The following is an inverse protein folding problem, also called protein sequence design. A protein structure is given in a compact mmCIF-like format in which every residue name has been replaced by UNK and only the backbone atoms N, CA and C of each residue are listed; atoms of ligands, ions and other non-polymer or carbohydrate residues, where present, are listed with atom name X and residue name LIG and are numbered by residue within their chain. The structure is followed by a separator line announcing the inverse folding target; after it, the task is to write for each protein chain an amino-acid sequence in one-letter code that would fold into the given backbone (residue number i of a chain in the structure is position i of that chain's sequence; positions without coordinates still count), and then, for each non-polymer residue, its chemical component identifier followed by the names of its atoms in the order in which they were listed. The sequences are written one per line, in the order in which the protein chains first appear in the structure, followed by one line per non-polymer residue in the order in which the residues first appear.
data_IF_299115984958
#
_entry.id   IF_299115984958
#
_cell.length_a   1.000
_cell.length_b   1.000
_cell.length_c   1.000
_cell.angle_alpha   90.00
_cell.angle_beta   90.00
_cell.angle_gamma   90.00
#
_symmetry.space_group_name_H-M   'P 1'
#
loop_
_entity.id
_entity.type
_entity.pdbx_description
1 polymer ?
#
# COMPACT_ATOMS: atom_id res chain seq x y z
N UNK A 1 -33.11 -38.01 -52.95
CA UNK A 1 -32.64 -38.73 -51.44
C UNK A 1 -32.22 -38.31 -51.01
N UNK A 2 -32.53 -37.85 -49.27
CA UNK A 2 -33.74 -37.74 -48.71
C UNK A 2 -33.64 -35.84 -47.95
N UNK A 3 -34.87 -35.39 -47.87
CA UNK A 3 -35.47 -34.94 -47.21
C UNK A 3 -34.66 -33.97 -45.86
N UNK A 4 -35.07 -32.47 -45.66
CA UNK A 4 -35.37 -31.50 -44.99
C UNK A 4 -35.41 -32.32 -43.32
N UNK A 5 -35.28 -31.83 -42.68
CA UNK A 5 -35.71 -31.86 -41.20
C UNK A 5 -34.62 -30.52 -40.66
N UNK A 6 -34.94 -29.35 -40.26
CA UNK A 6 -34.68 -28.13 -39.50
C UNK A 6 -34.74 -28.94 -38.20
N UNK A 7 -33.67 -29.08 -37.16
CA UNK A 7 -33.56 -29.66 -35.93
C UNK A 7 -34.41 -28.05 -34.79
N UNK A 8 -35.54 -28.28 -34.29
CA UNK A 8 -35.45 -26.91 -33.12
C UNK A 8 -34.03 -26.85 -32.22
N UNK A 9 -33.65 -26.07 -31.66
CA UNK A 9 -32.70 -26.22 -30.83
C UNK A 9 -33.21 -26.27 -29.22
N UNK A 10 -32.49 -27.89 -28.61
CA UNK A 10 -32.74 -28.88 -27.56
C UNK A 10 -33.03 -27.52 -26.34
N UNK A 11 -33.87 -26.59 -26.21
CA UNK A 11 -34.34 -26.20 -24.84
C UNK A 11 -34.77 -27.69 -23.87
N UNK A 12 -34.31 -28.48 -23.41
CA UNK A 12 -34.87 -29.28 -22.46
C UNK A 12 -35.50 -28.56 -21.53
N UNK A 13 -36.29 -28.96 -20.73
CA UNK A 13 -37.18 -28.15 -19.13
C UNK A 13 -35.89 -27.89 -18.22
N UNK A 14 -34.89 -28.81 -18.24
CA UNK A 14 -33.34 -29.04 -17.43
C UNK A 14 -32.63 -27.57 -17.83
N UNK A 15 -32.58 -27.25 -18.54
CA UNK A 15 -31.56 -26.30 -19.09
C UNK A 15 -32.57 -24.72 -19.32
N UNK A 16 -33.83 -24.90 -19.12
CA UNK A 16 -34.72 -23.73 -18.52
C UNK A 16 -34.50 -24.13 -17.06
N UNK A 17 -34.45 -24.65 -16.22
CA UNK A 17 -34.98 -24.29 -15.44
C UNK A 17 -33.08 -24.17 -14.53
N UNK A 18 -31.81 -24.74 -15.16
CA UNK A 18 -30.79 -24.35 -15.01
C UNK A 18 -30.93 -22.31 -15.54
N UNK A 19 -30.79 -22.18 -16.58
CA UNK A 19 -31.42 -20.95 -16.25
C UNK A 19 -31.54 -19.62 -15.76
N UNK A 20 -32.82 -20.56 -15.10
CA UNK A 20 -33.92 -19.70 -14.08
C UNK A 20 -33.08 -19.74 -12.53
N UNK A 21 -31.78 -20.88 -12.39
CA UNK A 21 -31.05 -20.69 -10.74
C UNK A 21 -29.72 -20.27 -11.46
N UNK A 22 -29.33 -19.45 -12.45
CA UNK A 22 -28.35 -18.44 -12.63
C UNK A 22 -29.03 -17.37 -12.79
N UNK A 23 -30.36 -17.13 -12.72
CA UNK A 23 -30.87 -15.59 -12.25
C UNK A 23 -30.58 -14.98 -10.90
N UNK A 24 -29.82 -13.72 -10.97
CA UNK A 24 -29.97 -13.64 -9.48
C UNK A 24 -31.12 -13.50 -9.13
N UNK A 25 -31.90 -13.85 -8.05
CA UNK A 25 -32.76 -13.85 -7.70
C UNK A 25 -33.14 -11.73 -6.78
N UNK A 26 -34.15 -11.25 -7.81
CA UNK A 26 -34.87 -9.98 -7.28
C UNK A 26 -34.46 -10.04 -5.58
N UNK A 27 -33.51 -9.31 -4.78
CA UNK A 27 -33.68 -9.41 -3.34
C UNK A 27 -34.68 -8.87 -3.29
N UNK A 28 -35.67 -10.08 -2.24
CA UNK A 28 -36.64 -9.99 -1.30
C UNK A 28 -36.27 -8.83 -0.62
N UNK A 29 -37.45 -7.55 -0.61
CA UNK A 29 -37.48 -6.38 0.34
C UNK A 29 -36.56 -6.83 1.91
N UNK A 30 -36.33 -7.73 2.00
CA UNK A 30 -35.97 -7.64 3.05
C UNK A 30 -34.11 -7.92 3.09
N UNK A 31 -33.71 -8.17 1.78
CA UNK A 31 -32.20 -8.06 2.00
C UNK A 31 -31.32 -6.47 2.13
N UNK A 32 -32.05 -5.28 2.93
CA UNK A 32 -31.58 -4.46 2.98
C UNK A 32 -31.39 -4.45 4.64
N UNK A 33 -30.17 -5.10 4.95
CA UNK A 33 -30.02 -5.24 6.75
C UNK A 33 -31.32 -5.19 7.67
N UNK A 34 -31.56 -6.98 7.90
CA UNK A 34 -32.33 -6.80 9.00
C UNK A 34 -30.89 -7.42 10.05
N UNK A 35 -30.91 -5.66 10.32
CA UNK A 35 -29.65 -5.19 11.44
C UNK A 35 -30.22 -6.78 13.01
N UNK A 36 -29.57 -8.14 12.53
CA UNK A 36 -29.11 -8.88 13.82
C UNK A 36 -28.01 -8.85 14.81
N UNK A 37 -27.74 -7.65 14.19
CA UNK A 37 -26.27 -7.27 15.11
C UNK A 37 -26.37 -5.67 15.72
N UNK A 38 -27.49 -4.91 14.74
CA UNK A 38 -27.61 -3.24 15.24
C UNK A 38 -28.44 -3.38 16.39
N UNK A 39 -27.65 -2.43 17.39
CA UNK A 39 -27.83 -1.93 18.90
C UNK A 39 -29.27 -1.05 18.79
N UNK A 40 -30.35 -1.69 19.13
CA UNK A 40 -31.86 -0.67 19.24
C UNK A 40 -30.93 0.16 20.32
N UNK A 41 -30.73 1.40 19.78
CA UNK A 41 -31.20 2.87 20.59
C UNK A 41 -32.11 3.23 20.55
N UNK A 42 -32.87 4.09 21.76
CA UNK A 42 -34.34 4.81 21.76
C UNK A 42 -33.65 5.48 21.27
N UNK A 43 -34.67 6.38 20.49
CA UNK A 43 -34.75 7.66 19.54
C UNK A 43 -33.33 7.88 19.09
N UNK A 44 -32.57 6.82 18.54
CA UNK A 44 -31.61 7.12 17.37
C UNK A 44 -31.82 7.34 15.91
N UNK A 45 -32.22 8.29 15.31
CA UNK A 45 -31.81 8.90 13.65
C UNK A 45 -30.77 8.75 12.90
N UNK A 46 -29.95 7.69 11.90
CA UNK A 46 -29.29 7.94 11.91
C UNK A 46 -28.73 9.47 10.60
N UNK A 47 -27.88 9.76 10.89
CA UNK A 47 -27.42 10.95 10.14
C UNK A 47 -25.73 10.96 9.62
N UNK A 48 -25.28 11.20 8.65
CA UNK A 48 -24.03 11.25 8.36
C UNK A 48 -23.20 12.14 9.16
N UNK A 49 -23.75 13.13 9.20
CA UNK A 49 -23.00 14.42 9.64
C UNK A 49 -22.97 13.66 11.34
N UNK A 50 -23.93 13.31 11.94
CA UNK A 50 -23.67 12.87 13.36
C UNK A 50 -22.78 11.55 13.60
N UNK A 51 -22.71 10.61 12.85
CA UNK A 51 -21.59 9.73 12.31
C UNK A 51 -20.55 9.54 11.98
N UNK A 52 -20.16 10.78 10.97
CA UNK A 52 -18.77 10.66 10.61
C UNK A 52 -18.03 12.26 11.68
N UNK A 53 -18.84 13.75 11.88
CA UNK A 53 -18.20 14.72 11.50
C UNK A 53 -18.68 15.10 13.19
N UNK A 54 -19.63 14.60 14.14
CA UNK A 54 -20.15 14.08 15.58
C UNK A 54 -19.37 13.59 16.13
N UNK A 55 -19.08 11.98 15.56
CA UNK A 55 -18.25 11.25 16.23
C UNK A 55 -16.46 11.67 15.90
N UNK A 56 -15.76 12.31 15.13
CA UNK A 56 -14.78 13.01 15.04
C UNK A 56 -14.59 14.09 16.17
N UNK A 57 -15.45 14.42 15.94
CA UNK A 57 -16.09 16.10 17.06
C UNK A 57 -16.02 15.20 18.25
N UNK A 58 -16.36 14.08 18.62
CA UNK A 58 -16.73 13.57 19.89
C UNK A 58 -15.38 13.16 20.62
N UNK A 59 -14.54 12.44 19.72
CA UNK A 59 -13.13 11.81 19.62
C UNK A 59 -12.06 13.19 20.43
N UNK A 60 -12.01 14.02 18.91
CA UNK A 60 -10.94 14.88 19.48
C UNK A 60 -11.05 15.58 20.39
N UNK A 61 -12.50 15.86 21.39
CA UNK A 61 -12.47 16.97 22.20
C UNK A 61 -13.05 15.72 23.55
N UNK A 62 -13.20 14.79 23.47
CA UNK A 62 -13.83 13.57 24.73
C UNK A 62 -12.51 12.75 24.80
N UNK A 63 -11.88 11.91 23.57
CA UNK A 63 -10.77 10.96 23.87
C UNK A 63 -9.75 10.97 23.24
N UNK A 64 -9.22 11.55 22.53
CA UNK A 64 -8.33 11.87 21.69
C UNK A 64 -6.76 12.65 22.47
N UNK A 65 -5.98 12.37 22.84
CA UNK A 65 -4.80 12.77 23.37
C UNK A 65 -4.53 14.15 22.67
N UNK A 66 -4.07 15.32 23.63
CA UNK A 66 -4.03 16.44 22.87
C UNK A 66 -2.73 16.42 21.91
N UNK A 67 -2.85 17.17 20.49
CA UNK A 67 -1.98 17.14 19.36
C UNK A 67 -2.01 16.21 18.52
N UNK A 68 -3.25 14.78 19.04
CA UNK A 68 -3.36 14.27 18.16
C UNK A 68 -4.88 13.38 17.76
N UNK A 69 -5.45 14.54 16.75
CA UNK A 69 -6.78 14.77 15.94
C UNK A 69 -7.04 13.27 15.30
N UNK A 70 -8.62 13.05 15.31
CA UNK A 70 -8.83 11.90 14.26
C UNK A 70 -8.14 12.59 12.57
N UNK A 71 -7.36 11.67 11.72
CA UNK A 71 -6.48 11.43 10.72
C UNK A 71 -7.28 11.09 9.42
N UNK A 72 -7.95 9.67 10.08
CA UNK A 72 -8.36 8.56 9.23
C UNK A 72 -9.79 8.46 9.46
N UNK A 73 -10.77 8.08 8.73
CA UNK A 73 -11.79 7.31 9.44
C UNK A 73 -12.13 5.90 8.54
N UNK A 74 -11.74 4.99 9.08
CA UNK A 74 -12.26 3.54 8.63
C UNK A 74 -13.57 2.94 8.41
N UNK A 75 -13.96 2.17 7.68
CA UNK A 75 -15.51 2.04 7.56
C UNK A 75 -15.68 0.90 8.20
N UNK A 76 -16.56 1.05 8.68
CA UNK A 76 -17.65 -0.12 9.56
C UNK A 76 -18.67 -1.01 8.37
N UNK A 77 -18.53 -1.99 8.92
CA UNK A 77 -19.38 -3.43 8.38
C UNK A 77 -18.49 -3.73 7.19
N UNK A 78 -19.21 -4.09 5.65
CA UNK A 78 -18.90 -4.41 4.43
C UNK A 78 -17.77 -3.52 4.16
N UNK A 79 -17.46 -2.32 4.56
CA UNK A 79 -17.46 -1.18 3.67
C UNK A 79 -17.64 -0.47 2.36
N UNK A 80 -18.47 -1.33 1.79
CA UNK A 80 -20.01 -0.85 0.62
C UNK A 80 -20.03 0.28 1.00
N UNK A 81 -19.82 1.98 1.24
CA UNK A 81 -20.55 3.09 1.44
C UNK A 81 -20.73 3.93 0.55
N UNK A 82 -21.84 4.98 0.32
CA UNK A 82 -22.47 5.70 -0.73
C UNK A 82 -21.01 6.97 -0.77
N UNK A 83 -21.24 7.88 -1.87
CA UNK A 83 -20.60 8.80 -2.10
C UNK A 83 -20.49 9.80 -1.07
N UNK A 84 -21.75 10.22 -0.56
CA UNK A 84 -22.35 11.30 0.72
C UNK A 84 -21.46 10.88 1.98
N UNK A 85 -21.26 9.64 2.19
CA UNK A 85 -20.45 8.86 3.12
C UNK A 85 -18.81 9.96 3.15
N UNK A 86 -18.60 9.12 1.82
CA UNK A 86 -16.65 9.77 1.53
C UNK A 86 -17.35 11.45 1.08
N UNK A 87 -17.87 11.88 1.06
CA UNK A 87 -17.93 13.39 0.96
C UNK A 87 -17.86 14.07 2.25
N UNK A 88 -18.52 13.39 3.58
CA UNK A 88 -18.44 14.12 4.82
C UNK A 88 -16.94 13.51 5.47
N UNK A 89 -16.52 12.71 4.97
CA UNK A 89 -15.26 12.94 5.49
C UNK A 89 -14.32 13.83 4.48
N UNK A 90 -14.35 14.16 3.15
CA UNK A 90 -13.74 15.08 2.97
C UNK A 90 -14.23 16.58 3.21
N UNK A 91 -15.21 16.61 3.60
CA UNK A 91 -15.98 17.64 4.65
C UNK A 91 -15.36 17.80 5.76
N UNK A 92 -15.14 16.94 6.59
CA UNK A 92 -14.63 16.78 8.02
C UNK A 92 -12.70 17.22 8.02
N UNK A 93 -12.46 16.88 6.67
CA UNK A 93 -10.95 17.09 6.53
C UNK A 93 -10.17 15.66 7.11
N UNK A 94 -11.20 14.80 6.83
CA UNK A 94 -9.83 13.61 7.26
C UNK A 94 -10.24 12.50 6.14
N UNK A 95 -9.03 11.37 6.04
CA UNK A 95 -8.84 10.57 5.28
C UNK A 95 -9.97 9.60 5.26
N UNK A 96 -10.12 8.39 4.29
CA UNK A 96 -11.10 7.44 4.49
C UNK A 96 -10.81 6.22 3.76
N UNK A 97 -10.66 5.04 4.41
CA UNK A 97 -10.31 3.63 3.91
C UNK A 97 -11.21 2.44 4.42
N UNK A 98 -10.95 1.47 3.76
CA UNK A 98 -11.30 0.36 3.75
C UNK A 98 -12.70 -0.35 2.25
N UNK A 99 -12.86 -1.51 3.08
CA UNK A 99 -13.07 -1.98 1.77
C UNK A 99 -12.31 -2.83 0.67
N UNK A 100 -12.17 -3.48 -0.79
CA UNK A 100 -11.00 -4.30 -1.59
C UNK A 100 -10.52 -5.50 -0.70
N UNK A 101 -11.52 -6.16 0.05
CA UNK A 101 -11.37 -8.03 -0.37
C UNK A 101 -10.27 -8.52 -1.44
N UNK A 102 -8.74 -8.20 -0.87
CA UNK A 102 -7.87 -8.91 -1.50
C UNK A 102 -7.69 -10.06 -0.18
N UNK A 103 -7.83 -11.36 -0.82
CA UNK A 103 -7.84 -12.35 -0.24
C UNK A 103 -7.54 -13.56 -0.67
N UNK A 104 -5.68 -13.39 -1.67
CA UNK A 104 -5.41 -14.01 -2.51
C UNK A 104 -4.65 -14.79 -2.03
N UNK A 105 -4.91 -16.76 -1.73
CA UNK A 105 -4.15 -17.19 -0.56
C UNK A 105 -3.27 -18.57 -1.72
N UNK A 106 -3.03 -19.62 -1.23
CA UNK A 106 -2.67 -21.11 -1.69
C UNK A 106 -3.71 -22.07 -2.66
N UNK A 107 -4.76 -21.46 -1.37
CA UNK A 107 -6.13 -22.92 -1.97
C UNK A 107 -6.98 -21.54 -2.89
N UNK A 108 -6.82 -20.65 -3.16
CA UNK A 108 -7.58 -19.26 -3.81
C UNK A 108 -6.54 -18.87 -4.91
N UNK A 109 -5.41 -19.00 -5.62
CA UNK A 109 -4.44 -18.20 -6.38
C UNK A 109 -5.08 -17.91 -7.57
N UNK A 110 -6.14 -17.08 -7.15
CA UNK A 110 -6.75 -15.93 -8.64
C UNK A 110 -6.19 -14.92 -8.00
N UNK A 111 -5.44 -14.26 -9.41
CA UNK A 111 -5.72 -12.50 -9.07
C UNK A 111 -6.78 -11.32 -9.18
N UNK A 112 -8.10 -12.03 -9.16
CA UNK A 112 -9.01 -11.90 -9.45
C UNK A 112 -9.53 -12.01 -7.64
N UNK A 113 -8.89 -12.38 -6.80
CA UNK A 113 -8.88 -11.87 -5.66
C UNK A 113 -8.34 -10.78 -5.20
N UNK A 114 -7.38 -10.15 -5.98
CA UNK A 114 -7.18 -8.94 -5.79
C UNK A 114 -7.65 -7.72 -6.21
N UNK A 115 -8.05 -6.70 -5.28
CA UNK A 115 -8.78 -5.99 -5.02
C UNK A 115 -8.05 -4.78 -5.62
N UNK A 116 -8.25 -3.42 -6.55
CA UNK A 116 -8.02 -2.30 -6.50
C UNK A 116 -7.33 -1.24 -5.88
N UNK A 117 -6.66 -0.70 -5.62
CA UNK A 117 -6.54 0.40 -4.66
C UNK A 117 -7.86 1.28 -4.10
N UNK A 118 -8.66 1.23 -4.73
CA UNK A 118 -9.52 1.94 -3.95
C UNK A 118 -11.03 2.03 -5.55
N UNK A 119 -11.71 2.60 -4.96
CA UNK A 119 -13.41 2.99 -5.86
C UNK A 119 -13.24 4.54 -6.07
N UNK A 120 -13.39 4.71 -7.11
CA UNK A 120 -14.08 6.31 -7.66
C UNK A 120 -15.72 6.29 -7.14
N UNK A 121 -15.86 7.55 -6.61
CA UNK A 121 -17.53 7.71 -5.74
C UNK A 121 -18.15 8.81 -7.20
N UNK A 122 -18.03 9.48 -7.88
CA UNK A 122 -17.76 10.42 -8.35
C UNK A 122 -17.76 11.68 -7.89
N UNK A 123 -17.41 12.98 -8.83
CA UNK A 123 -17.50 14.32 -8.21
C UNK A 123 -15.65 14.76 -7.55
N UNK A 124 -14.71 13.84 -7.47
CA UNK A 124 -13.73 13.86 -7.15
C UNK A 124 -13.63 12.84 -5.52
N UNK A 125 -14.80 12.19 -5.59
CA UNK A 125 -14.60 11.88 -3.84
C UNK A 125 -14.05 10.09 -4.36
N UNK A 126 -12.84 10.10 -3.71
CA UNK A 126 -12.31 8.75 -3.57
C UNK A 126 -12.35 7.79 -2.22
N UNK A 127 -13.13 6.40 -2.31
CA UNK A 127 -12.42 6.11 -1.25
C UNK A 127 -11.39 4.84 -1.49
N UNK A 128 -10.22 4.72 -0.68
CA UNK A 128 -9.15 3.97 -0.53
C UNK A 128 -10.00 2.52 -0.24
N UNK A 129 -9.15 1.67 -0.61
CA UNK A 129 -9.08 0.38 -0.27
C UNK A 129 -7.96 -0.26 0.84
N UNK A 130 -8.33 -1.47 1.60
CA UNK A 130 -7.38 -1.46 2.40
C UNK A 130 -6.33 -2.67 1.58
N UNK A 131 -5.30 -2.92 1.90
CA UNK A 131 -4.10 -3.43 1.18
C UNK A 131 -4.38 -5.19 0.91
N UNK A 132 -4.79 -5.37 2.11
CA UNK A 132 -5.48 -6.80 2.74
C UNK A 132 -6.56 -6.75 3.48
N UNK A 133 -6.97 -8.45 3.71
CA UNK A 133 -8.26 -8.79 4.08
C UNK A 133 -7.95 -8.63 5.46
N UNK A 134 -8.56 -8.60 6.52
CA UNK A 134 -8.79 -8.32 8.19
C UNK A 134 -9.28 -10.34 8.36
N UNK A 135 -8.80 -10.27 9.40
CA UNK A 135 -8.71 -11.79 10.14
C UNK A 135 -9.89 -12.43 10.35
N UNK A 136 -11.02 -11.74 9.78
CA UNK A 136 -12.52 -12.23 10.23
C UNK A 136 -12.72 -13.37 8.63
N UNK A 137 -12.48 -13.10 7.40
CA UNK A 137 -12.13 -14.02 6.35
C UNK A 137 -11.51 -15.32 6.32
N UNK A 138 -10.20 -14.94 7.30
CA UNK A 138 -8.87 -16.50 7.03
C UNK A 138 -9.66 -17.10 8.95
N UNK A 139 -10.63 -16.50 9.24
CA UNK A 139 -11.37 -17.18 10.16
C UNK A 139 -12.73 -17.65 10.08
N UNK A 140 -13.23 -17.50 8.78
CA UNK A 140 -14.41 -17.96 8.76
C UNK A 140 -15.50 -16.95 9.22
N UNK A 141 -15.42 -15.69 9.12
CA UNK A 141 -16.18 -14.83 10.28
C UNK A 141 -16.25 -15.20 11.74
N UNK A 142 -14.73 -15.06 12.05
CA UNK A 142 -14.76 -15.43 13.51
C UNK A 142 -15.27 -17.05 14.33
N UNK A 143 -15.74 -18.04 12.76
CA UNK A 143 -16.45 -19.53 13.01
C UNK A 143 -15.38 -20.47 13.66
N UNK A 144 -13.98 -20.23 13.12
CA UNK A 144 -12.83 -20.39 12.93
C UNK A 144 -12.32 -21.39 11.79
N UNK A 145 -11.27 -21.66 11.73
CA UNK A 145 -10.13 -22.02 13.15
C UNK A 145 -9.66 -20.60 13.34
N UNK A 146 -9.46 -20.39 14.70
CA UNK A 146 -8.75 -18.98 15.22
C UNK A 146 -7.59 -18.64 14.77
N UNK A 147 -6.65 -19.53 14.38
CA UNK A 147 -5.69 -19.34 13.99
C UNK A 147 -5.17 -18.95 12.39
N UNK A 148 -6.37 -18.68 11.73
CA UNK A 148 -6.52 -18.67 10.17
C UNK A 148 -5.92 -17.98 9.44
N UNK A 149 -5.61 -16.74 10.67
CA UNK A 149 -5.64 -15.54 9.97
C UNK A 149 -3.54 -15.33 9.63
N UNK A 150 -2.77 -16.78 10.13
CA UNK A 150 -1.28 -17.05 9.58
C UNK A 150 -1.27 -16.82 8.30
N UNK A 151 -2.87 -17.01 7.18
CA UNK A 151 -2.73 -17.46 6.16
C UNK A 151 -2.66 -15.78 5.42
N UNK A 152 -2.54 -14.86 6.26
CA UNK A 152 -2.23 -13.17 5.55
C UNK A 152 -0.55 -13.73 5.07
N UNK A 153 -0.03 -14.40 5.50
CA UNK A 153 1.33 -14.49 4.64
C UNK A 153 1.19 -15.04 3.26
N UNK A 154 0.58 -15.92 3.02
CA UNK A 154 0.01 -16.54 1.65
C UNK A 154 -0.41 -15.28 0.52
N UNK A 155 -1.01 -14.75 1.44
CA UNK A 155 -1.51 -13.18 0.78
C UNK A 155 -0.33 -12.29 0.13
N UNK A 156 0.24 -12.01 1.37
CA UNK A 156 1.17 -11.47 1.23
C UNK A 156 2.55 -11.88 0.30
N UNK A 157 2.77 -12.74 0.00
CA UNK A 157 3.62 -13.51 -0.79
C UNK A 157 3.66 -13.57 -2.40
N UNK A 158 2.01 -14.17 -2.47
CA UNK A 158 1.36 -14.10 -3.99
C UNK A 158 1.00 -12.78 -4.24
N UNK A 159 1.04 -11.27 -3.41
CA UNK A 159 1.28 -10.05 -4.16
C UNK A 159 2.58 -9.17 -4.27
N UNK A 160 3.53 -10.43 -3.89
CA UNK A 160 4.87 -9.88 -4.07
C UNK A 160 5.31 -10.23 -5.18
N UNK A 161 5.18 -11.26 -5.73
CA UNK A 161 5.75 -12.21 -6.59
C UNK A 161 4.54 -13.15 -7.28
N UNK A 162 4.47 -12.98 -8.65
CA UNK A 162 5.78 -12.52 -9.49
C UNK A 162 5.71 -11.19 -10.20
N UNK A 163 4.14 -10.33 -10.13
CA UNK A 163 4.71 -9.39 -9.91
C UNK A 163 3.76 -8.55 -8.09
N UNK A 164 4.26 -7.18 -7.72
CA UNK A 164 4.34 -6.83 -6.75
C UNK A 164 2.76 -5.76 -6.85
N UNK A 165 1.61 -5.97 -6.51
CA UNK A 165 0.47 -5.65 -6.68
C UNK A 165 0.16 -4.90 -5.01
N UNK A 166 0.18 -5.59 -3.80
CA UNK A 166 0.14 -4.32 -2.81
C UNK A 166 0.97 -4.50 -1.70
N UNK A 167 0.58 -3.48 -1.33
CA UNK A 167 1.71 -3.20 -0.13
C UNK A 167 0.74 -4.30 1.04
N UNK A 168 2.33 -4.32 2.21
CA UNK A 168 2.03 -5.27 3.62
C UNK A 168 0.83 -4.61 4.13
N UNK A 169 -0.68 -5.62 4.41
CA UNK A 169 -1.50 -4.54 5.33
C UNK A 169 -1.97 -5.87 6.69
N UNK A 170 -1.75 -5.30 7.85
CA UNK A 170 -1.81 -6.42 9.01
C UNK A 170 -3.43 -5.44 9.31
N UNK A 171 -4.03 -6.17 9.08
CA UNK A 171 -5.78 -5.50 9.82
C UNK A 171 -6.39 -6.42 10.55
N UNK A 172 -7.00 -6.52 11.69
CA UNK A 172 -7.61 -6.99 12.74
C UNK A 172 -8.62 -6.20 13.63
N UNK A 173 -9.11 -6.99 14.07
CA UNK A 173 -9.88 -6.43 15.16
C UNK A 173 -9.52 -6.95 16.84
N UNK A 174 -9.81 -5.84 17.64
CA UNK A 174 -9.35 -6.21 18.87
C UNK A 174 -10.15 -7.74 19.58
N UNK A 175 -10.98 -8.01 18.97
CA UNK A 175 -11.33 -9.25 19.37
C UNK A 175 -10.27 -10.55 19.58
N UNK A 176 -9.29 -10.17 18.10
CA UNK A 176 -8.51 -10.98 17.96
C UNK A 176 -7.47 -11.70 19.77
N UNK A 177 -7.62 -10.47 20.37
CA UNK A 177 -7.12 -10.86 21.54
C UNK A 177 -7.93 -12.60 22.49
N UNK A 178 -8.88 -12.70 21.96
CA UNK A 178 -10.29 -13.50 22.58
C UNK A 178 -9.69 -14.80 22.82
N UNK A 179 -8.83 -15.28 21.71
CA UNK A 179 -8.36 -16.91 21.59
C UNK A 179 -6.75 -16.74 21.41
N UNK A 180 -6.11 -17.81 22.12
CA UNK A 180 -5.18 -18.18 22.17
C UNK A 180 -4.41 -18.29 21.06
N UNK A 181 -4.79 -18.94 19.95
CA UNK A 181 -4.34 -19.44 18.69
C UNK A 181 -4.85 -17.75 17.39
N UNK A 182 -5.53 -17.19 18.16
CA UNK A 182 -5.94 -16.11 17.11
C UNK A 182 -4.57 -14.70 17.41
N UNK A 183 -4.22 -14.82 18.75
CA UNK A 183 -3.06 -14.27 19.47
C UNK A 183 -1.66 -14.59 18.65
N UNK A 184 -1.38 -15.82 18.73
CA UNK A 184 -0.61 -16.60 18.10
C UNK A 184 -0.31 -16.32 16.55
N UNK A 185 -1.47 -16.48 16.27
CA UNK A 185 -1.73 -16.17 14.41
C UNK A 185 -1.20 -15.03 14.25
N UNK A 186 -1.57 -13.90 15.11
CA UNK A 186 -0.99 -12.93 14.49
C UNK A 186 0.15 -12.16 15.37
N UNK A 187 1.03 -12.48 15.83
CA UNK A 187 2.38 -12.49 16.50
C UNK A 187 3.26 -12.71 15.24
N UNK A 188 2.73 -14.44 15.03
CA UNK A 188 3.74 -15.08 13.47
C UNK A 188 3.30 -14.01 12.76
N UNK A 189 2.56 -13.04 12.06
CA UNK A 189 1.79 -12.67 11.08
C UNK A 189 3.23 -11.32 11.38
N UNK A 190 3.05 -10.48 12.36
CA UNK A 190 4.05 -9.33 12.78
C UNK A 190 5.29 -9.72 12.54
N UNK A 191 5.67 -10.88 12.92
CA UNK A 191 7.16 -11.40 13.32
C UNK A 191 7.58 -11.75 11.93
N UNK A 192 6.96 -12.41 11.16
CA UNK A 192 6.93 -12.67 9.68
C UNK A 192 7.45 -10.92 8.59
N UNK A 193 6.15 -10.00 9.03
CA UNK A 193 6.40 -8.92 8.06
C UNK A 193 7.66 -7.94 8.84
N UNK A 194 7.73 -7.64 9.85
CA UNK A 194 8.88 -7.73 10.45
C UNK A 194 10.25 -7.79 9.91
N UNK A 195 10.88 -9.07 9.05
CA UNK A 195 11.58 -9.68 8.52
C UNK A 195 11.81 -9.35 7.23
N UNK A 196 10.40 -8.59 6.84
CA UNK A 196 10.84 -8.32 5.36
C UNK A 196 11.08 -6.70 4.91
N UNK A 197 12.13 -6.34 4.16
CA UNK A 197 12.69 -5.04 3.46
C UNK A 197 11.37 -3.82 3.11
N UNK A 198 10.18 -3.88 4.15
CA UNK A 198 9.71 -2.60 3.74
C UNK A 198 9.64 -1.23 4.66
N UNK A 199 9.04 -0.50 4.66
CA UNK A 199 9.21 0.97 5.30
C UNK A 199 7.40 0.71 6.34
N UNK A 200 7.73 0.50 7.33
CA UNK A 200 6.27 0.82 8.03
C UNK A 200 5.16 1.63 8.00
N UNK A 201 4.39 2.31 7.94
CA UNK A 201 3.99 3.39 7.80
C UNK A 201 2.47 3.49 8.01
N UNK A 202 2.20 4.57 8.44
CA UNK A 202 0.81 5.13 9.23
C UNK A 202 -0.53 4.41 8.23
N UNK A 203 -1.61 4.33 8.03
CA UNK A 203 -2.51 4.60 7.19
C UNK A 203 -2.64 5.06 5.95
N UNK A 204 -2.50 6.14 6.89
CA UNK A 204 -2.90 8.03 6.15
C UNK A 204 -1.37 8.37 5.34
N UNK A 205 -0.78 7.72 5.64
CA UNK A 205 0.54 7.72 4.62
C UNK A 205 0.46 7.00 3.40
N UNK A 206 -0.32 5.53 3.39
CA UNK A 206 -0.61 4.81 2.65
C UNK A 206 -1.76 5.57 1.44
N UNK A 207 -3.06 6.33 2.34
CA UNK A 207 -4.00 6.85 1.63
C UNK A 207 -3.39 7.63 1.09
N UNK A 208 -2.39 8.74 1.14
CA UNK A 208 -1.73 9.96 0.65
C UNK A 208 -1.30 9.48 -1.14
N UNK A 209 -0.71 8.10 -0.75
CA UNK A 209 0.30 7.29 -1.91
C UNK A 209 -0.82 6.79 -2.76
N UNK A 210 -2.26 6.44 -2.66
CA UNK A 210 -3.11 5.76 -3.39
C UNK A 210 -3.38 7.29 -4.03
N UNK A 211 -3.75 8.17 -3.55
CA UNK A 211 -4.15 9.62 -3.72
C UNK A 211 -3.27 10.11 -4.76
N UNK A 212 -1.93 10.20 -4.40
CA UNK A 212 -1.02 10.80 -5.27
C UNK A 212 -0.69 9.71 -6.56
N UNK A 213 -1.11 8.62 -6.94
CA UNK A 213 -1.06 8.04 -7.79
C UNK A 213 -1.67 8.01 -8.86
N UNK A 214 -3.23 8.46 -8.46
CA UNK A 214 -4.49 8.68 -9.11
C UNK A 214 -3.86 9.75 -10.07
N UNK A 215 -3.05 10.95 -9.39
CA UNK A 215 -3.36 12.28 -9.86
C UNK A 215 -1.52 12.45 -10.48
N UNK A 216 -1.02 11.16 -10.89
CA UNK A 216 0.43 10.99 -10.94
C UNK A 216 0.61 11.31 -12.94
N UNK A 217 1.43 12.25 -12.67
CA UNK A 217 1.46 12.59 -14.62
C UNK A 217 3.07 11.93 -14.80
N UNK A 218 2.99 11.51 -16.31
CA UNK A 218 4.15 10.68 -16.36
C UNK A 218 4.06 11.58 -18.04
N UNK A 219 5.36 12.14 -18.48
CA UNK A 219 5.46 12.78 -19.92
C UNK A 219 6.87 12.60 -20.16
N UNK A 220 7.16 12.60 -22.05
CA UNK A 220 8.16 12.82 -22.38
C UNK A 220 9.13 13.92 -22.65
N UNK A 221 10.02 13.93 -22.19
CA UNK A 221 10.72 15.45 -23.05
C UNK A 221 12.10 14.76 -23.21
N UNK A 222 11.95 14.75 -25.00
CA UNK A 222 13.12 14.08 -25.31
C UNK A 222 13.36 12.43 -25.60
N UNK A 223 14.73 12.27 -25.23
CA UNK A 223 15.00 11.41 -24.74
C UNK A 223 14.61 10.21 -23.09
N UNK A 224 14.04 11.67 -22.21
CA UNK A 224 14.15 11.60 -20.71
C UNK A 224 12.73 11.02 -20.37
N UNK A 225 12.60 10.82 -19.56
CA UNK A 225 11.01 10.84 -18.99
C UNK A 225 10.64 12.42 -17.56
N UNK A 226 9.82 12.46 -17.74
CA UNK A 226 9.28 13.20 -16.65
C UNK A 226 8.28 12.82 -16.07
N UNK A 227 8.16 12.61 -14.36
CA UNK A 227 7.63 11.92 -13.44
C UNK A 227 7.08 12.92 -12.35
N UNK A 228 5.55 13.04 -12.21
CA UNK A 228 5.45 14.59 -10.78
C UNK A 228 3.82 13.90 -10.51
N UNK A 229 4.07 14.50 -9.35
CA UNK A 229 2.75 14.21 -8.32
C UNK A 229 2.99 14.98 -7.07
N UNK A 230 2.17 15.13 -6.34
CA UNK A 230 2.32 15.61 -4.59
C UNK A 230 2.83 15.12 -3.70
N UNK A 231 3.83 14.03 -4.08
CA UNK A 231 5.54 13.66 -3.87
C UNK A 231 5.11 12.67 -2.29
N UNK A 232 3.77 11.75 -2.54
CA UNK A 232 3.59 10.99 -1.71
C UNK A 232 4.77 9.63 -1.82
N UNK A 233 3.94 9.60 -3.22
CA UNK A 233 4.73 8.55 -4.18
C UNK A 233 5.53 8.66 -4.58
N UNK A 234 7.02 7.49 -4.10
CA UNK A 234 8.45 7.88 -4.10
C UNK A 234 8.93 6.94 -4.69
N UNK A 235 8.16 5.87 -6.05
CA UNK A 235 8.84 4.99 -6.55
C UNK A 235 7.84 4.60 -7.79
N UNK A 236 8.53 4.69 -8.83
CA UNK A 236 7.63 4.14 -10.00
C UNK A 236 8.40 2.79 -10.36
N UNK A 237 7.72 1.91 -11.56
CA UNK A 237 8.25 0.62 -12.08
C UNK A 237 8.53 0.73 -13.26
N UNK A 238 9.51 0.81 -13.92
CA UNK A 238 10.21 0.96 -15.44
C UNK A 238 9.75 -0.52 -15.95
N UNK A 239 9.13 -1.19 -16.82
CA UNK A 239 8.39 -2.29 -17.42
C UNK A 239 9.94 -2.87 -18.67
N UNK A 240 10.54 -1.44 -18.95
CA UNK A 240 11.20 -1.94 -20.24
C UNK A 240 12.89 -2.45 -19.78
N UNK A 241 13.58 -2.42 -20.45
CA UNK A 241 14.97 -2.72 -20.52
C UNK A 241 15.73 -1.16 -19.49
N UNK A 242 16.80 -1.65 -19.45
CA UNK A 242 17.86 -0.73 -18.85
C UNK A 242 17.67 -0.29 -18.04
N UNK A 243 18.22 0.49 -16.68
CA UNK A 243 18.24 1.69 -15.83
C UNK A 243 18.41 3.05 -16.12
N UNK A 244 17.90 4.00 -14.94
CA UNK A 244 18.35 5.22 -14.58
C UNK A 244 19.38 5.34 -15.13
N UNK A 245 19.44 6.33 -16.31
CA UNK A 245 21.12 7.49 -16.26
C UNK A 245 20.96 8.20 -14.78
N UNK A 246 21.69 7.89 -14.31
CA UNK A 246 21.83 9.10 -12.82
C UNK A 246 23.13 9.96 -13.04
N UNK A 247 23.63 9.82 -14.60
CA UNK A 247 24.35 11.34 -14.94
C UNK A 247 23.96 12.24 -14.91
N UNK A 248 22.55 12.52 -15.55
CA UNK A 248 21.52 13.24 -15.85
C UNK A 248 20.47 13.28 -15.17
N UNK A 249 20.31 12.52 -14.50
CA UNK A 249 18.98 12.78 -13.78
C UNK A 249 18.85 13.65 -12.69
N UNK A 250 17.47 14.30 -12.44
CA UNK A 250 17.18 14.59 -11.04
C UNK A 250 16.26 14.31 -10.14
N UNK A 251 16.31 14.46 -9.17
CA UNK A 251 15.71 13.28 -8.14
C UNK A 251 15.36 12.39 -8.43
N UNK A 252 16.28 11.83 -8.59
CA UNK A 252 16.35 10.18 -8.63
C UNK A 252 17.44 9.51 -7.84
N UNK A 253 16.61 8.83 -6.56
CA UNK A 253 18.01 8.53 -5.63
C UNK A 253 18.78 7.12 -6.23
N UNK A 254 17.80 6.66 -7.00
CA UNK A 254 18.71 5.14 -7.30
C UNK A 254 17.77 3.78 -7.80
N UNK A 255 17.74 2.89 -7.78
CA UNK A 255 16.72 1.78 -8.30
C UNK A 255 17.07 0.66 -7.96
N UNK A 256 16.36 -0.76 -8.16
CA UNK A 256 16.18 -1.70 -7.40
C UNK A 256 15.49 -2.29 -8.73
N UNK A 257 16.07 -3.99 -8.93
CA UNK A 257 15.39 -4.92 -9.33
C UNK A 257 14.03 -5.43 -9.14
N UNK A 258 12.85 -5.23 -10.07
CA UNK A 258 11.55 -5.14 -10.11
C UNK A 258 10.92 -6.73 -10.27
N UNK A 259 10.54 -6.93 -9.10
CA UNK A 259 9.35 -8.91 -9.14
C UNK A 259 8.85 -8.86 -10.78
N UNK A 260 9.09 -9.95 -10.78
CA UNK A 260 8.80 -10.38 -12.36
C UNK A 260 9.07 -9.33 -13.26
N UNK A 261 10.31 -8.99 -13.31
CA UNK A 261 11.16 -8.16 -14.40
C UNK A 261 11.38 -6.05 -14.40
N UNK A 262 11.90 -5.72 -14.97
CA UNK A 262 12.20 -4.63 -14.77
C UNK A 262 12.78 -4.22 -13.72
N UNK A 263 12.09 -2.75 -13.65
CA UNK A 263 13.53 -1.54 -12.65
C UNK A 263 12.29 -1.14 -11.48
N UNK A 264 11.83 -0.96 -10.50
CA UNK A 264 11.81 0.21 -9.22
C UNK A 264 12.90 1.32 -9.39
N UNK A 265 12.51 2.34 -9.48
CA UNK A 265 12.96 3.62 -9.53
C UNK A 265 12.78 4.38 -8.73
N UNK A 266 13.47 5.04 -8.18
CA UNK A 266 13.22 5.54 -6.42
C UNK A 266 13.70 7.04 -6.55
N UNK A 267 12.47 7.94 -6.10
CA UNK A 267 12.29 9.00 -6.58
C UNK A 267 12.89 9.74 -5.05
N UNK A 268 13.74 10.58 -5.63
CA UNK A 268 14.12 12.12 -4.12
C UNK A 268 13.10 12.68 -4.16
N UNK A 269 12.22 13.17 -5.40
CA UNK A 269 11.57 14.53 -5.53
C UNK A 269 10.11 13.45 -5.82
N UNK A 270 8.81 14.93 -5.43
CA UNK A 270 7.64 14.85 -6.16
C UNK A 270 7.36 14.98 -7.68
N UNK A 271 8.96 15.32 -7.84
CA UNK A 271 8.71 15.56 -9.62
C UNK A 271 10.51 15.08 -9.83
N UNK A 272 10.42 14.35 -10.71
CA UNK A 272 11.51 13.73 -11.58
C UNK A 272 11.67 13.93 -12.46
N UNK A 273 12.81 14.05 -13.30
CA UNK A 273 13.71 13.41 -14.59
C UNK A 273 14.80 12.54 -14.87
N UNK A 274 14.40 11.52 -15.99
CA UNK A 274 15.81 11.07 -16.02
C UNK A 274 15.55 10.51 -17.55
N UNK A 275 16.50 9.83 -18.38
CA UNK A 275 16.53 9.08 -19.22
C UNK A 275 17.26 7.34 -18.83
N UNK A 276 16.91 6.54 -19.73
CA UNK A 276 17.39 5.33 -19.84
C UNK A 276 18.06 5.29 -20.20
N UNK A 277 19.23 4.21 -19.31
CA UNK A 277 20.65 3.73 -20.78
C UNK A 277 20.96 1.74 -20.21
N UNK A 278 21.78 1.45 -20.96
CA UNK A 278 22.12 0.24 -21.06
C UNK A 278 23.55 -0.32 -20.06
N UNK A 279 23.40 -1.21 -19.69
CA UNK A 279 24.69 -1.81 -18.39
C UNK A 279 25.07 -0.85 -17.95
N UNK A 280 25.84 -1.23 -17.23
CA UNK A 280 26.65 -1.14 -15.66
C UNK A 280 26.62 0.32 -14.76
N UNK A 281 25.79 0.25 -13.98
CA UNK A 281 25.92 1.54 -12.82
C UNK A 281 27.09 2.01 -12.61
N UNK A 282 27.23 2.97 -12.67
CA UNK A 282 29.27 3.20 -12.25
C UNK A 282 28.87 3.94 -10.86
N UNK A 283 28.08 5.26 -10.57
CA UNK A 283 27.90 6.04 -9.38
C UNK A 283 26.91 5.55 -8.25
N UNK A 284 27.30 5.87 -7.35
CA UNK A 284 26.70 5.28 -6.00
C UNK A 284 25.31 5.95 -6.18
N UNK A 285 24.76 5.01 -5.54
CA UNK A 285 22.90 4.65 -5.70
C UNK A 285 22.31 4.60 -4.67
N UNK A 286 20.89 4.85 -4.22
CA UNK A 286 20.29 4.56 -2.91
C UNK A 286 19.77 3.19 -3.97
N UNK A 287 20.54 1.77 -3.14
CA UNK A 287 19.55 0.67 -3.91
C UNK A 287 17.96 -0.31 -2.85
N UNK A 288 18.65 0.78 -1.55
CA UNK A 288 16.99 0.19 -1.06
C UNK A 288 16.66 1.10 0.59
N UNK A 289 15.99 1.68 1.02
CA UNK A 289 15.85 2.28 1.98
C UNK A 289 14.12 2.11 2.71
N UNK A 290 14.40 1.49 3.83
CA UNK A 290 13.39 1.61 4.78
C UNK A 290 12.96 3.07 5.59
N UNK A 291 12.90 4.35 4.82
CA UNK A 291 12.87 5.29 5.29
C UNK A 291 12.25 6.62 4.07
N UNK A 292 11.69 7.38 4.96
CA UNK A 292 11.84 8.62 3.26
C UNK A 292 13.05 9.66 3.03
N UNK A 293 13.36 9.70 2.20
CA UNK A 293 14.36 10.29 1.77
C UNK A 293 13.85 11.65 1.44
N UNK A 294 14.49 12.43 1.87
CA UNK A 294 14.41 14.17 1.84
C UNK A 294 15.26 14.91 1.56
N UNK A 295 15.62 16.15 1.20
CA UNK A 295 16.98 17.33 0.90
C UNK A 295 17.53 16.31 0.38
N UNK A 296 17.65 15.35 -0.85
CA UNK A 296 18.34 14.70 -1.92
C UNK A 296 19.41 15.61 -2.84
N UNK A 297 20.98 15.67 -2.09
CA UNK A 297 21.77 16.04 -2.99
C UNK A 297 22.87 15.28 -3.14
N UNK A 298 23.20 15.70 -4.92
CA UNK A 298 24.08 14.07 -5.57
C UNK A 298 25.51 15.86 -5.96
N UNK A 299 27.02 15.30 -5.84
CA UNK A 299 27.96 16.46 -6.33
C UNK A 299 27.54 16.52 -8.01
N UNK A 300 28.50 17.10 -8.78
CA UNK A 300 28.25 17.34 -9.92
C UNK A 300 29.11 16.21 -10.59
N UNK A 301 30.24 15.28 -10.09
CA UNK A 301 30.71 14.24 -10.59
C UNK A 301 30.54 13.26 -10.16
N UNK A 302 29.00 13.09 -9.22
CA UNK A 302 27.98 11.86 -9.11
C UNK A 302 28.67 10.74 -7.65
N UNK A 303 29.99 11.14 -7.38
CA UNK A 303 30.51 10.74 -6.20
C UNK A 303 30.14 11.15 -4.66
N UNK A 304 29.70 11.92 -4.79
CA UNK A 304 28.68 12.56 -3.28
C UNK A 304 27.53 12.44 -3.44
N UNK A 305 27.00 11.77 -2.52
CA UNK A 305 25.27 11.98 -1.72
C UNK A 305 25.18 12.57 -0.63
N UNK A 306 24.02 13.13 -0.40
CA UNK A 306 23.61 14.16 0.90
C UNK A 306 21.97 13.65 1.00
N UNK A 307 21.73 13.06 1.77
CA UNK A 307 20.37 12.69 2.07
C UNK A 307 20.01 12.69 3.47
N UNK A 308 19.04 13.28 3.97
CA UNK A 308 17.90 13.12 5.30
C UNK A 308 16.89 11.86 4.87
N UNK A 309 17.26 10.72 5.57
CA UNK A 309 16.31 9.66 5.56
C UNK A 309 15.66 9.53 7.44
N UNK A 310 14.65 9.00 6.99
CA UNK A 310 13.33 9.71 8.02
C UNK A 310 12.48 8.03 8.10
N UNK A 311 12.26 7.51 9.00
CA UNK A 311 11.31 6.11 9.33
C UNK A 311 10.45 6.20 10.69
N UNK A 312 9.30 5.41 10.90
CA UNK A 312 8.51 5.76 11.67
C UNK A 312 10.00 4.36 13.17
N UNK A 313 10.28 3.54 12.52
CA UNK A 313 10.97 2.21 13.47
C UNK A 313 11.89 1.96 12.35
N UNK A 314 13.55 1.68 13.38
CA UNK A 314 14.51 1.12 12.67
C UNK A 314 15.18 1.51 11.26
N UNK A 315 14.78 2.58 10.68
CA UNK A 315 14.87 3.12 9.56
C UNK A 315 16.71 3.03 9.23
N UNK A 316 16.70 2.21 7.64
CA UNK A 316 17.97 2.09 6.96
C UNK A 316 18.12 2.62 5.85
N UNK A 317 18.99 3.27 5.58
CA UNK A 317 19.51 3.25 3.60
C UNK A 317 20.65 2.37 3.52
N UNK A 318 20.46 1.94 2.15
CA UNK A 318 21.68 1.04 1.43
C UNK A 318 21.85 1.50 0.07
N UNK A 319 23.10 1.59 -0.03
CA UNK A 319 23.90 1.85 -1.65
C UNK A 319 24.53 0.77 -2.06
N UNK A 320 24.22 1.13 -3.23
CA UNK A 320 25.11 0.22 -4.34
C UNK A 320 26.21 1.40 -4.52
N UNK A 321 27.45 0.30 -5.37
CA UNK A 321 28.91 1.26 -5.79
C UNK A 321 29.10 1.74 -4.84
N UNK A 322 28.78 0.94 -3.69
CA UNK A 322 29.57 2.00 -2.62
C UNK A 322 30.74 1.38 -1.47
N UNK A 323 31.70 0.40 -2.63
CA UNK A 323 32.94 0.13 -2.03
C UNK A 323 33.99 0.73 -1.18
N UNK A 324 34.41 2.01 -2.40
CA UNK A 324 34.91 2.96 -1.82
C UNK A 324 34.73 4.23 -1.15
N UNK A 325 33.76 4.08 -0.53
CA UNK A 325 32.68 4.92 -0.12
C UNK A 325 33.59 4.78 1.38
N UNK A 326 32.90 6.29 2.13
CA UNK A 326 33.29 6.71 3.14
C UNK A 326 31.45 7.42 3.59
N UNK A 327 31.14 7.13 4.97
CA UNK A 327 29.51 7.99 5.00
C UNK A 327 30.16 8.55 6.44
N UNK A 328 29.00 9.12 6.69
CA UNK A 328 28.43 9.87 8.15
C UNK A 328 27.01 10.09 8.01
N UNK A 329 26.55 9.51 9.45
CA UNK A 329 25.26 10.18 9.87
C UNK A 329 25.48 11.11 11.30
N UNK A 330 24.45 12.11 10.65
CA UNK A 330 24.37 12.87 11.54
C UNK A 330 25.78 13.65 12.17
N UNK A 331 27.02 13.61 10.91
CA UNK A 331 28.41 14.04 10.89
C UNK A 331 28.91 13.19 11.69
N UNK A 332 29.10 11.62 12.50
CA UNK A 332 29.67 10.87 12.61
C UNK A 332 30.27 9.73 11.79
N UNK A 333 30.89 9.65 11.45
CA UNK A 333 32.01 8.46 10.57
C UNK A 333 31.34 7.09 10.82
N UNK A 334 30.59 6.23 9.66
CA UNK A 334 29.66 5.23 10.12
C UNK A 334 31.25 3.99 9.71
N UNK A 335 31.34 3.42 10.93
CA UNK A 335 32.62 2.36 11.46
C UNK A 335 32.62 1.20 10.31
N UNK A 336 33.42 0.73 9.65
CA UNK A 336 33.64 -0.89 9.49
C UNK A 336 34.02 -0.84 7.90
N UNK A 337 34.04 -1.88 7.70
CA UNK A 337 34.57 -2.76 6.01
C UNK A 337 33.17 -2.94 5.76
N UNK A 338 33.11 -2.79 4.10
CA UNK A 338 31.75 -2.83 3.40
C UNK A 338 32.36 -3.07 2.28
N UNK A 339 30.96 -4.14 1.44
CA UNK A 339 31.37 -4.38 0.06
C UNK A 339 31.03 -2.80 -0.40
N UNK A 340 30.45 -3.29 -1.75
CA UNK A 340 29.87 -2.55 -2.99
C UNK A 340 28.28 -2.14 -2.31
N UNK A 341 27.63 -3.49 -1.55
CA UNK A 341 26.28 -3.17 -1.52
C UNK A 341 26.21 -3.04 0.30
N UNK A 342 26.94 -1.43 0.14
CA UNK A 342 26.77 -1.07 1.78
C UNK A 342 25.22 -0.67 2.63
N UNK A 343 25.00 -1.28 3.37
CA UNK A 343 24.00 -1.29 4.48
C UNK A 343 24.58 -0.26 5.59
N UNK A 344 23.62 1.06 5.81
CA UNK A 344 23.59 1.65 7.24
C UNK A 344 22.40 1.94 8.36
N UNK A 345 22.55 0.95 9.06
CA UNK A 345 21.13 1.11 9.87
C UNK A 345 21.54 2.50 10.81
N UNK A 346 20.36 2.71 11.01
CA UNK A 346 20.58 4.27 11.61
C UNK A 346 19.57 4.23 12.97
N UNK A 347 19.54 5.58 13.67
CA UNK A 347 18.84 5.45 14.84
C UNK A 347 17.48 5.06 15.20
N UNK A 348 16.69 4.45 16.08
CA UNK A 348 15.22 3.77 16.33
C UNK A 348 14.22 4.80 15.09
N UNK A 349 14.75 5.74 15.03
CA UNK A 349 13.10 6.46 13.94
C UNK A 349 12.70 7.07 15.23
N UNK A 350 11.53 7.08 14.50
CA UNK A 350 10.28 7.92 15.59
C UNK A 350 8.75 7.44 15.43
N UNK A 351 8.01 6.78 16.18
CA UNK A 351 6.89 6.49 16.32
C UNK A 351 5.85 7.38 15.99
N UNK A 352 5.72 8.43 16.20
CA UNK A 352 4.80 9.56 16.24
C UNK A 352 4.93 10.51 14.93
N UNK A 353 5.95 10.72 14.25
CA UNK A 353 6.25 11.66 13.52
C UNK A 353 7.52 10.95 12.81
N UNK A 354 8.02 11.68 11.34
CA UNK A 354 9.10 11.21 10.67
C UNK A 354 10.63 12.47 11.56
N UNK A 355 11.43 11.66 11.72
CA UNK A 355 12.51 12.60 12.19
C UNK A 355 13.63 12.08 10.93
N UNK A 356 14.19 13.23 10.62
CA UNK A 356 15.47 13.36 9.79
C UNK A 356 16.39 12.51 10.01
N UNK A 357 17.18 11.79 9.91
CA UNK A 357 19.03 11.52 10.12
C UNK A 357 19.67 11.81 8.98
N UNK A 358 20.17 12.70 8.67
CA UNK A 358 21.40 13.16 7.85
C UNK A 358 22.49 12.14 7.30
N UNK A 359 22.16 11.43 6.25
CA UNK A 359 23.47 10.92 5.45
C UNK A 359 24.23 11.10 4.66
N UNK A 360 25.54 11.39 4.93
CA UNK A 360 26.48 11.61 3.63
C UNK A 360 27.46 10.39 2.88
N UNK A 361 27.34 10.34 1.83
CA UNK A 361 28.46 9.13 1.31
C UNK A 361 29.27 9.98 0.25
N UNK A 362 30.49 9.56 0.25
CA UNK A 362 31.60 10.69 -0.51
C UNK A 362 32.81 9.09 -1.33
N UNK A 363 32.80 8.46 -2.04
CA UNK A 363 33.26 7.91 -2.92
C UNK A 363 35.17 8.41 -3.94
N UNK A 364 35.72 7.49 -3.39
CA UNK A 364 37.15 7.25 -3.70
C UNK A 364 36.83 7.61 -5.30
N UNK A 365 38.14 7.82 -5.89
CA UNK A 365 38.35 7.59 -7.84
C UNK A 365 37.80 6.20 -8.21
#
# INVERSE_FOLDING_TARGET
MPTSESQPPLQSLESLQALQALQPSQPSQEDVGSDVYGLNIPRYHFSFDREIAGSIHYINTRLAPPGKPVRVLLWSGNGQVPPVAVQKTVEAGVLNMNGGDTYITRTNPSWTAVAPLGVDKGDGLFQVFAPAQNENIYTNLWHGPYYGFTRAIETFELTDRPLRLKPLGIYYHMYSGTKVASLAALRQVYDWALTQPVMPVYASDYILKVLDFRNFAVARDGDAWVVRGDGDLRTVRWSGAGVPRLADARDVAGFAPAAGGGTYIHLASGSARFAMEDGPQALPYVREASGRLTRWQRSADGRAVSVDVAGYVRPFIRFANAARCRATVDGREVPGAHGDDWRIDLGPGHPARLVAQHVELACGR
#
